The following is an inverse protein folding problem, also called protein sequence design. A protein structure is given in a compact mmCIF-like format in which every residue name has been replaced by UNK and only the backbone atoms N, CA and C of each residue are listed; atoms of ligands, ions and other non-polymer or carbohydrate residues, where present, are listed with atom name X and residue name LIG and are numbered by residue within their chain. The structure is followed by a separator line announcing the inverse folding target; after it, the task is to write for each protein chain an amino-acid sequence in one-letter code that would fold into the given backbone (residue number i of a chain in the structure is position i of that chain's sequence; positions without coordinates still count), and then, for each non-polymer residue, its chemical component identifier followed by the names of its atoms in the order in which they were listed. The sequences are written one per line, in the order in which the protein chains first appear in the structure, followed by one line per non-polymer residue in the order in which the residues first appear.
data_IF_961254810462
#
_entry.id   IF_961254810462
#
_cell.length_a   1.000
_cell.length_b   1.000
_cell.length_c   1.000
_cell.angle_alpha   90.00
_cell.angle_beta   90.00
_cell.angle_gamma   90.00
#
_symmetry.space_group_name_H-M   'P 1'
#
loop_
_entity.id
_entity.type
_entity.pdbx_description
1 polymer ?
#
# COMPACT_ATOMS: atom_id res chain seq x y z
N UNK A 1 30.92 -6.09 4.16
CA UNK A 1 30.04 -5.67 4.72
C UNK A 1 28.79 -5.97 4.18
N UNK A 2 27.47 -7.00 3.65
CA UNK A 2 26.41 -7.00 3.10
C UNK A 2 25.36 -6.10 3.24
N UNK A 3 24.60 -5.55 2.27
CA UNK A 3 23.05 -4.86 2.28
C UNK A 3 22.21 -6.26 2.10
N UNK A 4 21.42 -6.00 2.98
CA UNK A 4 20.10 -7.75 3.49
C UNK A 4 19.43 -6.27 2.17
N UNK A 5 18.76 -7.79 1.75
CA UNK A 5 17.41 -7.37 0.86
C UNK A 5 16.35 -6.88 1.79
N UNK A 6 15.69 -6.19 1.18
CA UNK A 6 14.62 -5.70 2.05
C UNK A 6 13.56 -7.02 1.89
N UNK A 7 12.62 -7.35 2.90
CA UNK A 7 11.37 -8.27 2.56
C UNK A 7 10.15 -7.56 3.26
N UNK A 8 9.12 -8.02 3.31
CA UNK A 8 8.00 -7.04 4.24
C UNK A 8 7.92 -7.76 5.24
N UNK A 9 7.35 -7.07 6.38
CA UNK A 9 6.89 -7.14 7.76
C UNK A 9 6.90 -8.33 8.01
N UNK A 10 7.42 -9.07 8.91
CA UNK A 10 6.33 -10.12 9.85
C UNK A 10 5.21 -9.78 9.92
N UNK A 11 4.27 -10.86 9.64
CA UNK A 11 2.60 -10.26 9.25
C UNK A 11 1.97 -9.89 8.75
N UNK A 12 2.71 -9.39 7.33
CA UNK A 12 2.23 -8.68 6.44
C UNK A 12 1.24 -9.25 5.61
N UNK A 13 1.57 -10.48 5.69
CA UNK A 13 0.94 -11.70 4.86
C UNK A 13 -0.40 -11.90 5.11
N UNK A 14 -0.33 -12.05 6.51
CA UNK A 14 -1.57 -12.39 7.40
C UNK A 14 -2.81 -11.01 7.27
N UNK A 15 -2.36 -9.65 7.56
CA UNK A 15 -2.62 -8.41 7.18
C UNK A 15 -3.41 -8.16 6.31
N UNK A 16 -2.33 -8.44 5.16
CA UNK A 16 -3.23 -8.34 3.11
C UNK A 16 -4.58 -9.59 2.89
N UNK A 17 -4.53 -10.95 3.92
CA UNK A 17 -5.31 -11.73 3.39
C UNK A 17 -6.42 -11.43 4.49
N UNK A 18 -6.21 -10.97 5.50
CA UNK A 18 -7.61 -10.00 6.50
C UNK A 18 -7.95 -9.25 6.03
N UNK A 19 -7.26 -8.30 5.32
CA UNK A 19 -7.49 -7.35 4.35
C UNK A 19 -7.98 -7.34 2.79
N UNK A 20 -8.27 -8.53 2.38
CA UNK A 20 -8.45 -9.20 1.24
C UNK A 20 -7.77 -8.69 0.28
N UNK A 21 -6.69 -7.99 0.21
CA UNK A 21 -5.62 -7.43 -0.55
C UNK A 21 -4.92 -8.43 -1.29
N UNK A 22 -4.49 -8.70 -2.75
CA UNK A 22 -3.40 -9.01 -3.34
C UNK A 22 -2.04 -8.56 -2.86
N UNK A 23 -1.15 -9.44 -2.45
CA UNK A 23 0.60 -9.01 -2.71
C UNK A 23 1.16 -9.80 -4.35
N UNK A 24 2.08 -9.03 -4.02
CA UNK A 24 2.86 -9.57 -5.22
C UNK A 24 3.34 -10.84 -4.87
N UNK A 25 4.34 -11.18 -5.53
CA UNK A 25 5.36 -12.59 -5.72
C UNK A 25 6.40 -12.47 -4.54
N UNK A 26 6.61 -11.82 -3.72
CA UNK A 26 7.48 -11.33 -2.33
C UNK A 26 7.02 -10.98 -1.22
N UNK A 27 5.35 -10.81 -1.45
CA UNK A 27 4.31 -10.61 0.13
C UNK A 27 4.56 -9.06 -0.26
N UNK A 28 4.64 -8.17 -1.14
CA UNK A 28 4.01 -6.64 -0.91
C UNK A 28 2.55 -6.38 -1.56
N UNK A 29 2.62 -5.44 -0.92
CA UNK A 29 0.89 -4.99 -1.61
C UNK A 29 1.09 -4.42 -2.78
N UNK A 30 0.12 -5.30 -3.77
CA UNK A 30 -0.40 -5.02 -4.90
C UNK A 30 -0.67 -3.69 -5.20
N UNK A 31 -0.11 -2.75 -5.99
CA UNK A 31 -0.60 -1.60 -6.66
C UNK A 31 -0.36 -1.28 -7.72
N UNK A 32 -1.20 -0.48 -8.71
CA UNK A 32 -1.22 -0.07 -10.21
C UNK A 32 -0.98 0.87 -10.60
N UNK A 33 0.35 1.14 -11.31
CA UNK A 33 1.25 2.15 -11.57
C UNK A 33 0.38 3.86 -12.10
N UNK A 34 -0.97 3.30 -13.00
CA UNK A 34 -2.45 4.36 -12.92
C UNK A 34 -2.78 4.77 -12.04
N UNK A 35 -2.64 4.11 -10.72
CA UNK A 35 -3.44 4.09 -9.20
C UNK A 35 -2.79 3.83 -8.24
N UNK A 36 -1.31 4.52 -7.96
CA UNK A 36 -0.25 4.39 -7.06
C UNK A 36 -0.79 4.10 -5.50
N UNK A 37 -1.79 5.08 -5.09
CA UNK A 37 -2.55 4.27 -3.73
C UNK A 37 -3.44 3.08 -3.61
N UNK A 38 -4.13 3.25 -4.79
CA UNK A 38 -5.27 2.27 -4.48
C UNK A 38 -4.65 0.69 -4.64
N UNK A 39 -5.27 -0.32 -3.66
CA UNK A 39 -5.11 -1.50 -3.94
C UNK A 39 -5.62 -2.46 -4.68
N UNK A 40 -5.76 -3.68 -4.67
CA UNK A 40 -7.03 -4.81 -5.14
C UNK A 40 -8.48 -4.46 -4.83
N UNK A 41 -8.50 -4.22 -3.59
CA UNK A 41 -9.74 -3.89 -2.87
C UNK A 41 -10.27 -1.99 -2.76
N UNK A 42 -11.40 -1.78 -3.32
CA UNK A 42 -11.52 -0.70 -3.01
C UNK A 42 -11.93 -0.20 -1.51
N UNK A 43 -11.53 1.51 -1.38
CA UNK A 43 -11.67 1.66 0.35
C UNK A 43 -10.57 1.16 0.78
N UNK A 44 -9.34 0.64 0.31
CA UNK A 44 -8.14 0.42 1.04
C UNK A 44 -6.59 1.06 0.27
N UNK A 45 -6.46 1.82 0.75
CA UNK A 45 -5.04 2.16 0.10
C UNK A 45 -3.87 1.75 1.09
N UNK A 46 -2.98 1.85 -0.14
CA UNK A 46 -0.94 1.60 0.61
C UNK A 46 -0.25 2.61 0.09
N UNK A 47 0.35 3.02 1.06
CA UNK A 47 1.82 3.80 0.84
C UNK A 47 2.82 3.04 1.56
N UNK A 48 3.64 3.77 0.90
CA UNK A 48 5.47 3.49 1.53
C UNK A 48 6.10 2.13 1.85
N UNK A 49 6.64 1.67 2.56
CA UNK A 49 7.44 0.20 2.62
C UNK A 49 6.58 -1.04 2.08
N UNK A 50 5.52 -1.07 2.49
CA UNK A 50 4.35 -2.16 2.30
C UNK A 50 3.78 -2.44 1.16
N UNK A 51 4.39 -1.96 -0.08
CA UNK A 51 3.95 -1.90 -1.28
C UNK A 51 5.04 -2.10 -2.24
N UNK A 52 6.76 -2.18 -1.24
CA UNK A 52 8.25 -2.48 -1.51
C UNK A 52 9.15 -1.30 -1.00
N UNK A 53 10.43 -1.52 -1.51
CA UNK A 53 11.59 -0.62 -0.65
C UNK A 53 11.18 0.65 -1.41
N UNK A 54 11.34 1.37 -0.27
CA UNK A 54 11.16 3.55 -1.19
C UNK A 54 12.20 3.56 0.26
N UNK A 55 12.12 5.05 0.11
CA UNK A 55 12.94 5.87 0.84
C UNK A 55 12.09 6.47 1.94
N UNK A 56 12.70 7.45 2.68
CA UNK A 56 11.82 8.06 3.68
C UNK A 56 10.88 9.04 2.91
N UNK A 57 11.33 10.07 2.38
CA UNK A 57 10.44 11.21 1.47
C UNK A 57 9.84 10.67 0.94
N UNK A 58 10.03 9.48 -0.50
CA UNK A 58 8.92 8.86 -1.27
C UNK A 58 7.44 8.41 -0.18
N UNK A 59 7.88 7.40 1.16
CA UNK A 59 7.15 6.84 2.14
C UNK A 59 6.11 8.32 2.61
N UNK A 60 6.46 9.58 2.89
CA UNK A 60 6.07 10.54 3.44
C UNK A 60 5.24 10.96 2.24
N UNK A 61 5.59 11.56 0.99
CA UNK A 61 4.81 11.66 -0.06
C UNK A 61 3.67 10.61 -0.50
N UNK A 62 3.92 9.56 -0.40
CA UNK A 62 2.83 8.43 -0.87
C UNK A 62 1.95 8.57 0.49
N UNK A 63 2.14 8.88 1.61
CA UNK A 63 1.34 8.47 2.81
C UNK A 63 0.44 9.87 2.57
N UNK A 64 0.71 11.20 1.71
CA UNK A 64 -0.09 12.41 1.90
C UNK A 64 -1.09 12.15 0.41
N UNK A 65 -0.55 11.25 -0.41
CA UNK A 65 -1.45 10.64 -1.84
C UNK A 65 -2.23 9.67 -1.61
N UNK A 66 -2.25 8.84 -0.64
CA UNK A 66 -3.18 7.61 -0.04
C UNK A 66 -3.87 8.23 1.24
N UNK A 67 -3.63 9.56 1.56
CA UNK A 67 -4.82 10.06 2.70
C UNK A 67 -5.59 11.36 1.64
N UNK A 68 -5.05 11.74 0.59
CA UNK A 68 -6.04 12.42 -0.45
C UNK A 68 -7.16 11.49 -0.91
N UNK A 69 -6.50 10.42 -1.53
CA UNK A 69 -7.45 9.74 -2.33
C UNK A 69 -8.44 8.85 -1.08
N UNK A 70 -8.13 8.71 0.02
CA UNK A 70 -9.05 8.16 0.86
C UNK A 70 -9.92 9.00 1.04
N UNK A 71 -9.76 10.28 1.49
CA UNK A 71 -10.68 11.89 1.37
C UNK A 71 -11.51 11.86 0.34
N UNK A 72 -10.75 11.55 -0.90
CA UNK A 72 -11.59 11.50 -1.79
C UNK A 72 -12.99 10.88 -2.25
N UNK A 73 -12.01 9.29 -1.50
CA UNK A 73 -13.25 8.36 -1.49
C UNK A 73 -14.59 8.42 -0.74
N UNK A 74 -14.31 8.72 1.12
CA UNK A 74 -15.10 9.06 1.35
C UNK A 74 -15.93 10.26 1.14
N UNK A 75 -15.28 11.16 0.60
CA UNK A 75 -16.15 12.27 0.29
C UNK A 75 -17.01 12.16 -0.80
N UNK A 76 -17.13 11.56 -2.09
CA UNK A 76 -17.45 11.22 -3.19
C UNK A 76 -18.91 9.87 -2.78
N UNK A 77 -19.04 9.89 -1.45
CA UNK A 77 -20.43 8.94 -0.72
C UNK A 77 -20.65 7.54 -1.38
N UNK A 78 -19.51 6.76 -2.06
CA UNK A 78 -19.21 5.18 -2.22
C UNK A 78 -19.01 4.83 -0.90
N UNK A 79 -21.10 4.77 -0.30
CA UNK A 79 -21.53 3.79 0.70
C UNK A 79 -20.13 2.82 1.42
N UNK A 80 -20.20 2.99 2.46
CA UNK A 80 -19.90 1.92 3.80
C UNK A 80 -21.77 1.44 3.40
#
# INVERSE_FOLDING_TARGET
MLATAAMPARGAKELAKLMRVKTDRYGFVLTRPDQPADTSRPGIFACGFCKGPCDIPEAVSQASAAAQRAAAFVTAGVGI
#
